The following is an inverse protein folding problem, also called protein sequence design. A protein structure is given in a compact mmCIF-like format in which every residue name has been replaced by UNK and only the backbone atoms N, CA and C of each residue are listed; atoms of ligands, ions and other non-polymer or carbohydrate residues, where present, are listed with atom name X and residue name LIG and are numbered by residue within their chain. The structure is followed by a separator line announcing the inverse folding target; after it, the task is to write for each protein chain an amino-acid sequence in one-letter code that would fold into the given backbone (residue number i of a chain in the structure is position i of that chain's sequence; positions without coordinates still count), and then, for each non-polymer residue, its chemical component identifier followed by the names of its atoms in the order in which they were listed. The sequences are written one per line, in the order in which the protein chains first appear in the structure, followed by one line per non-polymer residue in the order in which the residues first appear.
data_IF_198518866553
#
_entry.id   IF_198518866553
#
_cell.length_a   1.000
_cell.length_b   1.000
_cell.length_c   1.000
_cell.angle_alpha   90.00
_cell.angle_beta   90.00
_cell.angle_gamma   90.00
#
_symmetry.space_group_name_H-M   'P 1'
#
loop_
_entity.id
_entity.type
_entity.pdbx_description
1 polymer ?
#
# COMPACT_ATOMS: atom_id res chain seq x y z
N UNK A 1 -15.30 1.97 -1.39
CA UNK A 1 -13.66 2.00 -0.94
C UNK A 1 -12.92 2.83 -2.46
N UNK A 2 -12.10 3.78 -2.36
CA UNK A 2 -11.48 4.20 -3.11
C UNK A 2 -10.05 3.86 -3.08
N UNK A 3 -10.06 2.95 -3.52
CA UNK A 3 -8.16 2.26 -4.05
C UNK A 3 -7.87 2.34 -5.39
N UNK A 4 -7.01 2.92 -4.90
CA UNK A 4 -5.86 2.77 -6.81
C UNK A 4 -6.29 1.25 -7.80
N UNK A 5 -6.75 0.08 -6.69
CA UNK A 5 -7.09 -1.18 -6.86
C UNK A 5 -7.95 -1.04 -7.55
N UNK A 6 -9.51 -0.43 -6.83
CA UNK A 6 -10.94 -0.44 -7.54
C UNK A 6 -11.01 0.21 -9.01
N UNK A 7 -10.07 1.05 -8.86
CA UNK A 7 -10.04 2.14 -10.02
C UNK A 7 -9.41 1.69 -11.53
N UNK A 8 -8.23 0.47 -10.78
CA UNK A 8 -7.48 0.43 -12.02
C UNK A 8 -8.10 -1.08 -13.19
N UNK A 9 -9.01 -1.64 -12.87
CA UNK A 9 -9.44 -2.46 -13.93
C UNK A 9 -10.49 -1.80 -14.87
N UNK A 10 -11.23 -0.75 -14.11
CA UNK A 10 -11.96 0.17 -14.68
C UNK A 10 -11.12 1.51 -15.52
N UNK A 11 -10.23 2.05 -15.16
CA UNK A 11 -9.35 2.68 -15.96
C UNK A 11 -9.74 3.53 -17.19
N UNK A 12 -9.36 2.12 -18.09
CA UNK A 12 -10.28 3.01 -19.87
C UNK A 12 -11.01 2.91 -19.67
N UNK A 13 -12.19 2.82 -18.88
CA UNK A 13 -13.68 3.10 -18.76
C UNK A 13 -14.09 4.38 -18.41
N UNK A 14 -13.22 5.09 -17.37
CA UNK A 14 -13.27 6.03 -16.51
C UNK A 14 -12.43 7.41 -16.80
N UNK A 15 -11.56 6.97 -17.52
CA UNK A 15 -10.63 7.89 -18.62
C UNK A 15 -11.44 8.18 -19.51
N UNK A 16 -12.20 7.17 -20.43
CA UNK A 16 -12.96 8.14 -21.15
C UNK A 16 -14.39 8.43 -20.74
N UNK A 17 -14.80 8.86 -19.93
CA UNK A 17 -15.74 10.01 -18.69
C UNK A 17 -15.04 10.96 -18.60
N UNK A 18 -13.74 10.89 -18.58
CA UNK A 18 -13.46 12.16 -17.73
C UNK A 18 -12.83 12.62 -16.58
N UNK A 19 -13.01 11.31 -15.88
CA UNK A 19 -12.89 11.25 -14.28
C UNK A 19 -11.08 11.22 -14.76
N UNK A 20 -10.86 12.27 -13.30
CA UNK A 20 -9.53 12.41 -13.06
C UNK A 20 -8.51 12.30 -11.48
N UNK A 21 -8.30 10.55 -11.76
CA UNK A 21 -7.74 10.74 -10.49
C UNK A 21 -6.05 10.01 -10.29
N UNK A 22 -6.15 9.99 -9.82
CA UNK A 22 -4.25 9.81 -9.88
C UNK A 22 -3.63 8.67 -10.28
N UNK A 23 -4.56 7.52 -9.73
CA UNK A 23 -4.25 6.29 -10.28
C UNK A 23 -4.75 5.75 -11.50
N UNK A 24 -5.86 6.80 -12.40
CA UNK A 24 -5.95 6.89 -14.10
C UNK A 24 -5.02 7.60 -14.90
N UNK A 25 -4.03 8.58 -13.73
CA UNK A 25 -3.03 8.80 -14.46
C UNK A 25 -1.83 8.07 -14.64
N UNK A 26 -1.65 7.39 -13.61
CA UNK A 26 -0.31 5.95 -13.48
C UNK A 26 -0.92 5.06 -14.47
N UNK A 27 -2.06 4.60 -14.47
CA UNK A 27 -2.70 3.66 -16.26
C UNK A 27 -2.17 4.44 -17.10
N UNK A 28 -2.82 6.10 -17.73
CA UNK A 28 -2.49 6.09 -18.79
C UNK A 28 -0.98 6.64 -19.02
N UNK A 29 -0.24 7.18 -18.01
CA UNK A 29 1.18 7.07 -18.39
C UNK A 29 2.16 5.46 -18.18
N UNK A 30 1.43 4.67 -18.64
CA UNK A 30 1.99 2.61 -18.66
C UNK A 30 2.67 2.77 -17.16
N UNK A 31 3.01 3.45 -16.48
CA UNK A 31 3.38 3.38 -14.94
C UNK A 31 2.90 2.00 -14.22
N UNK A 32 4.02 0.95 -13.99
CA UNK A 32 3.23 -0.14 -13.26
C UNK A 32 2.53 -0.20 -11.84
N UNK A 33 1.67 -0.62 -11.67
CA UNK A 33 0.63 -0.65 -10.50
C UNK A 33 1.65 -1.16 -9.19
N UNK A 34 2.44 -2.14 -9.62
CA UNK A 34 3.21 -2.49 -8.23
C UNK A 34 4.10 -1.70 -8.38
N UNK A 35 4.80 -0.61 -9.13
CA UNK A 35 5.88 0.27 -9.08
C UNK A 35 4.84 1.02 -8.21
N UNK A 36 3.81 2.09 -8.57
CA UNK A 36 3.25 3.26 -7.90
C UNK A 36 3.04 2.23 -6.45
N UNK A 37 2.66 1.56 -6.33
CA UNK A 37 1.77 1.07 -5.02
C UNK A 37 3.49 0.63 -3.68
N UNK A 38 4.38 -0.13 -4.07
CA UNK A 38 5.50 -0.09 -3.77
C UNK A 38 6.33 1.50 -3.64
N UNK A 39 6.33 1.96 -4.30
CA UNK A 39 6.57 3.70 -3.92
C UNK A 39 5.75 4.33 -2.69
N UNK A 40 4.79 3.80 -2.29
CA UNK A 40 3.30 4.32 -1.28
C UNK A 40 4.15 3.58 -0.36
N UNK A 41 4.57 2.36 -0.36
CA UNK A 41 4.95 1.36 0.96
C UNK A 41 6.39 2.32 1.35
N UNK A 42 6.90 2.50 0.89
CA UNK A 42 8.06 2.74 0.64
C UNK A 42 8.11 4.01 1.60
N UNK A 43 7.64 5.12 1.16
CA UNK A 43 7.20 6.28 1.45
C UNK A 43 6.79 6.06 2.91
N UNK A 44 5.95 5.45 3.23
CA UNK A 44 5.45 5.28 4.75
C UNK A 44 6.52 4.79 5.53
N UNK A 45 6.76 3.51 4.99
CA UNK A 45 8.03 3.02 5.84
C UNK A 45 9.24 4.19 6.43
N UNK A 46 9.65 4.80 5.25
CA UNK A 46 11.02 6.11 5.40
C UNK A 46 9.92 6.81 6.28
N UNK A 47 8.74 7.24 6.36
CA UNK A 47 8.39 8.45 7.17
C UNK A 47 8.38 7.64 8.56
N UNK A 48 8.04 6.19 8.98
CA UNK A 48 7.91 5.83 9.82
C UNK A 48 9.21 5.65 10.67
N UNK A 49 10.48 5.70 9.55
CA UNK A 49 11.93 5.29 10.75
C UNK A 49 12.29 6.55 10.84
N UNK A 50 11.95 7.63 10.51
CA UNK A 50 11.81 8.83 10.85
C UNK A 50 11.11 9.13 11.99
N UNK A 51 10.01 9.22 12.36
CA UNK A 51 9.35 9.43 13.65
C UNK A 51 9.82 8.20 14.44
N UNK A 52 10.14 7.17 14.53
CA UNK A 52 11.21 6.30 15.48
C UNK A 52 12.46 7.10 15.65
N UNK A 53 13.34 7.65 14.89
CA UNK A 53 14.67 8.02 15.22
C UNK A 53 14.30 10.16 15.84
N UNK A 54 13.19 10.09 15.26
CA UNK A 54 12.92 11.70 16.12
C UNK A 54 11.90 11.73 17.67
N UNK A 55 11.78 10.25 17.84
CA UNK A 55 11.29 9.87 19.29
C UNK A 55 9.54 10.08 19.24
N UNK A 56 8.85 10.70 17.83
CA UNK A 56 7.72 10.25 18.10
C UNK A 56 6.88 9.08 17.73
N UNK A 57 7.44 8.34 17.25
CA UNK A 57 7.16 6.75 17.13
C UNK A 57 8.02 5.54 18.48
N UNK A 58 7.42 4.84 19.43
CA UNK A 58 7.88 4.00 19.82
C UNK A 58 8.99 2.77 19.06
N UNK A 59 10.26 2.40 19.12
CA UNK A 59 10.97 1.67 18.30
C UNK A 59 10.31 0.59 17.96
N UNK A 60 9.23 0.02 18.68
CA UNK A 60 8.45 -1.17 18.49
C UNK A 60 7.85 -0.74 17.90
N UNK A 61 7.32 -0.15 17.22
CA UNK A 61 6.24 -0.10 16.06
C UNK A 61 7.22 -0.32 14.77
N UNK A 62 8.57 -1.15 14.90
CA UNK A 62 8.94 -1.33 13.70
C UNK A 62 8.71 -2.90 13.44
N UNK A 63 8.04 -3.53 14.39
CA UNK A 63 7.01 -4.76 14.45
C UNK A 63 6.17 -4.44 12.76
N UNK A 64 5.58 -3.39 12.11
CA UNK A 64 5.33 -3.30 10.98
C UNK A 64 6.02 -3.62 9.81
N UNK A 65 7.43 -4.16 9.97
CA UNK A 65 8.31 -4.47 9.13
C UNK A 65 7.60 -5.97 8.29
N UNK A 66 6.71 -6.65 9.51
CA UNK A 66 6.60 -8.00 9.29
C UNK A 66 5.48 -7.88 8.40
N UNK A 67 4.33 -7.05 7.94
CA UNK A 67 3.87 -6.93 6.55
C UNK A 67 4.15 -7.28 5.08
N UNK A 68 5.81 -6.67 5.21
CA UNK A 68 6.55 -6.40 3.65
C UNK A 68 6.52 -7.93 3.18
N UNK A 69 6.82 -8.52 3.45
CA UNK A 69 7.02 -9.83 2.86
C UNK A 69 5.62 -10.09 2.07
N UNK A 70 4.48 -10.40 2.89
CA UNK A 70 3.58 -10.54 2.40
C UNK A 70 2.69 -9.35 1.17
N UNK A 71 2.80 -8.46 1.53
CA UNK A 71 2.86 -6.92 0.39
C UNK A 71 3.34 -7.43 -0.69
N UNK A 72 4.88 -7.40 -1.06
CA UNK A 72 5.49 -7.99 -2.01
C UNK A 72 4.76 -9.18 -2.69
N UNK A 73 4.31 -10.31 -2.03
CA UNK A 73 4.05 -11.55 -1.93
C UNK A 73 2.83 -10.85 -3.14
N UNK A 74 2.03 -10.44 -2.79
CA UNK A 74 0.63 -10.04 -3.19
C UNK A 74 0.95 -9.03 -4.73
N UNK A 75 1.79 -7.91 -4.42
CA UNK A 75 2.33 -7.38 -5.68
C UNK A 75 2.66 -8.01 -6.62
N UNK A 76 3.06 -9.56 -6.52
CA UNK A 76 3.95 -10.29 -7.56
C UNK A 76 2.88 -10.92 -8.19
N UNK A 77 2.00 -11.31 -7.36
CA UNK A 77 0.63 -12.42 -7.56
C UNK A 77 -0.65 -11.45 -8.57
N UNK A 78 -0.63 -10.27 -8.36
CA UNK A 78 -1.94 -9.27 -8.81
C UNK A 78 -1.53 -9.06 -10.06
N UNK A 79 -0.43 -9.46 -10.61
CA UNK A 79 -0.96 -9.85 -12.17
C UNK A 79 -1.34 -11.10 -12.83
N UNK A 80 -1.65 -11.87 -11.81
CA UNK A 80 -2.03 -13.33 -12.02
C UNK A 80 -3.44 -13.56 -12.07
N UNK A 81 -4.06 -12.90 -10.35
CA UNK A 81 -5.94 -12.97 -10.32
C UNK A 81 -5.93 -11.96 -8.87
N UNK A 82 -6.02 -10.45 -10.39
CA UNK A 82 -6.17 -8.66 -9.75
C UNK A 82 -7.45 -9.11 -8.38
N UNK A 83 -8.23 -9.52 -8.70
CA UNK A 83 -9.76 -9.64 -7.61
C UNK A 83 -9.77 -10.91 -6.66
N UNK A 84 -8.77 -11.77 -6.70
CA UNK A 84 -8.45 -12.73 -5.41
C UNK A 84 -7.10 -11.59 -4.72
N UNK A 85 -6.27 -11.40 -5.58
CA UNK A 85 -4.64 -10.89 -5.12
C UNK A 85 -4.83 -9.48 -4.23
N UNK A 86 -5.79 -8.80 -4.70
CA UNK A 86 -6.40 -7.13 -4.58
C UNK A 86 -6.86 -7.48 -3.43
N UNK A 87 -7.35 -8.21 -3.11
CA UNK A 87 -8.13 -8.72 -1.87
C UNK A 87 -7.35 -8.73 -0.52
N UNK A 88 -6.52 -10.32 -0.79
CA UNK A 88 -5.66 -9.89 0.21
C UNK A 88 -4.27 -8.91 0.25
N UNK A 89 -4.07 -8.05 -0.12
CA UNK A 89 -3.23 -7.43 -0.62
C UNK A 89 -4.25 -6.18 0.34
N UNK A 90 -4.92 -5.68 0.58
CA UNK A 90 -6.04 -4.68 1.34
C UNK A 90 -5.59 -5.39 2.87
N UNK A 91 -6.16 -6.46 2.97
CA UNK A 91 -5.85 -7.38 3.94
C UNK A 91 -4.44 -7.38 4.92
N UNK A 92 -3.81 -7.99 4.13
CA UNK A 92 -1.80 -7.55 4.61
C UNK A 92 -1.95 -5.85 5.05
N UNK A 93 -2.14 -5.28 3.79
CA UNK A 93 -2.24 -3.77 4.22
C UNK A 93 -3.01 -3.20 5.50
N UNK A 94 -3.82 -3.42 5.65
CA UNK A 94 -4.86 -3.38 7.47
C UNK A 94 -4.35 -3.95 8.35
N UNK A 95 -3.22 -4.88 8.08
CA UNK A 95 -2.31 -5.74 9.20
C UNK A 95 -1.48 -4.40 9.64
N UNK A 96 -0.94 -3.42 9.06
CA UNK A 96 0.26 -2.92 9.45
C UNK A 96 -0.54 -1.43 10.36
N UNK A 97 -1.82 -0.86 10.32
CA UNK A 97 -2.04 0.04 11.62
C UNK A 97 -2.07 -0.72 12.35
N UNK A 98 -2.16 -2.24 12.77
CA UNK A 98 -2.16 -2.89 13.63
C UNK A 98 -1.16 -3.23 14.41
N UNK A 99 -0.33 -3.38 13.84
CA UNK A 99 1.27 -3.94 14.12
C UNK A 99 1.52 -2.35 14.79
N UNK A 100 1.31 -1.50 13.85
CA UNK A 100 1.59 -0.31 14.34
C UNK A 100 1.04 0.17 15.66
N UNK A 101 0.02 0.04 15.96
CA UNK A 101 -0.86 0.34 17.14
C UNK A 101 -0.18 -0.52 18.40
N UNK A 102 -0.08 -2.33 18.20
CA UNK A 102 0.64 -2.71 18.85
C UNK A 102 2.01 -2.11 19.34
N UNK A 103 2.77 -1.91 18.79
CA UNK A 103 3.94 -1.52 18.70
C UNK A 103 4.18 -0.18 19.77
N UNK A 104 3.40 0.65 19.66
CA UNK A 104 3.13 1.81 19.91
C UNK A 104 2.51 1.49 21.98
N UNK A 105 1.73 0.49 22.05
CA UNK A 105 1.21 0.05 23.39
C UNK A 105 2.22 -0.60 23.70
N UNK A 106 2.81 -1.54 23.12
CA UNK A 106 4.11 -2.80 23.86
C UNK A 106 5.42 -1.87 24.13
N UNK A 107 5.82 -0.79 23.49
CA UNK A 107 7.00 0.11 23.33
C UNK A 107 6.98 1.38 23.42
N UNK A 108 5.88 1.86 23.94
CA UNK A 108 6.05 2.99 24.66
C UNK A 108 5.27 3.34 26.01
#
# INVERSE_FOLDING_TARGET
LGLAFDEWPDAEANLKKGVKSLAYKVWQYGISLEWYIMSWFLFVLVYQVFLIATGILAPMTALTFLTFPGLIACLVLLKVNFRKVGGYLVIVAALYPVLLLLGQIIGG
#
